data_IF_264384960809
#
_entry.id   IF_264384960809
#
_cell.length_a   1.000
_cell.length_b   1.000
_cell.length_c   1.000
_cell.angle_alpha   90.00
_cell.angle_beta   90.00
_cell.angle_gamma   90.00
#
_symmetry.space_group_name_H-M   'P 1'
#
loop_
_entity.id
_entity.type
_entity.pdbx_description
1 polymer ?
#
# COMPACT_ATOMS: atom_id res chain seq x y z
N UNK A 1 12.69 -2.83 26.10
CA UNK A 1 11.54 -2.32 25.56
C UNK A 1 10.37 -3.22 25.77
N UNK A 2 9.11 -2.46 25.94
CA UNK A 2 8.29 -3.59 25.85
C UNK A 2 7.84 -3.60 24.39
N UNK A 3 7.59 -5.29 24.03
CA UNK A 3 6.48 -5.18 22.64
C UNK A 3 5.45 -4.86 22.60
N UNK A 4 4.93 -4.45 23.57
CA UNK A 4 3.91 -3.60 23.45
C UNK A 4 3.43 -2.07 23.06
N UNK A 5 4.82 -1.44 23.30
CA UNK A 5 5.28 -0.33 22.71
C UNK A 5 4.35 -0.11 21.08
N UNK A 6 3.58 0.38 21.02
CA UNK A 6 3.13 1.42 19.54
C UNK A 6 4.05 2.30 18.93
N UNK A 7 4.86 1.62 18.35
CA UNK A 7 5.56 3.14 17.02
C UNK A 7 4.64 3.70 16.22
N UNK A 8 4.69 5.00 15.91
CA UNK A 8 3.90 5.75 14.55
C UNK A 8 4.67 6.27 13.87
N UNK A 9 4.93 6.01 12.54
CA UNK A 9 5.40 6.69 11.28
C UNK A 9 4.78 7.23 10.44
N UNK A 10 5.44 8.06 9.88
CA UNK A 10 4.45 8.60 8.34
C UNK A 10 6.73 8.57 7.73
N UNK A 11 6.43 8.38 6.81
CA UNK A 11 7.64 8.63 5.50
C UNK A 11 8.23 10.18 5.50
N UNK A 12 6.85 10.87 4.99
CA UNK A 12 7.29 12.61 4.77
C UNK A 12 7.37 12.32 3.46
N UNK A 13 6.76 11.47 2.51
CA UNK A 13 7.53 10.96 1.13
C UNK A 13 6.07 10.74 0.41
N UNK A 14 4.83 10.06 1.00
CA UNK A 14 3.62 9.35 0.39
C UNK A 14 2.47 10.60 0.41
N UNK A 15 2.60 10.62 1.97
CA UNK A 15 0.97 11.49 2.18
C UNK A 15 1.53 12.61 2.59
N UNK A 16 0.58 13.68 2.51
CA UNK A 16 0.68 15.27 2.60
C UNK A 16 0.77 15.15 4.23
N UNK A 17 1.12 16.09 5.05
CA UNK A 17 1.00 16.18 6.39
C UNK A 17 -0.71 16.49 6.56
N UNK A 18 -0.78 16.38 8.67
CA UNK A 18 -2.21 16.91 8.81
C UNK A 18 -3.59 15.70 8.62
N UNK A 19 -3.43 14.35 8.10
CA UNK A 19 -4.00 13.45 7.87
C UNK A 19 -4.71 12.80 8.82
N UNK A 20 -5.56 12.37 8.99
CA UNK A 20 -6.31 12.19 11.16
C UNK A 20 -5.68 10.73 10.41
N UNK A 21 -4.38 9.97 10.01
CA UNK A 21 -3.89 8.85 10.20
C UNK A 21 -2.36 8.76 9.94
N UNK A 22 -1.67 7.57 10.43
CA UNK A 22 -0.02 7.88 10.02
C UNK A 22 -0.66 6.52 8.89
N UNK A 23 0.53 7.11 8.22
CA UNK A 23 1.38 5.80 6.99
C UNK A 23 1.32 4.09 7.82
N UNK A 24 1.97 4.33 8.80
CA UNK A 24 2.20 2.78 9.55
C UNK A 24 2.47 3.09 11.05
N UNK A 25 2.11 2.08 11.78
CA UNK A 25 2.42 1.40 13.02
C UNK A 25 2.99 0.16 13.07
N UNK A 26 3.77 0.08 14.55
CA UNK A 26 4.52 -1.08 14.76
C UNK A 26 4.29 -1.14 15.80
N UNK A 27 4.25 -2.63 16.60
CA UNK A 27 4.32 -3.41 17.30
C UNK A 27 4.58 -4.83 17.57
N UNK A 28 5.59 -5.11 18.66
CA UNK A 28 5.47 -6.75 18.61
C UNK A 28 6.31 -7.39 17.32
N UNK A 29 7.37 -6.55 16.46
CA UNK A 29 7.93 -7.03 15.16
C UNK A 29 6.63 -6.78 14.21
N UNK A 30 5.66 -6.65 14.27
CA UNK A 30 4.53 -6.25 13.47
C UNK A 30 4.58 -4.70 12.72
N UNK A 31 4.51 -4.77 11.69
CA UNK A 31 4.21 -3.52 10.77
C UNK A 31 2.83 -2.89 10.26
N UNK A 32 2.03 -2.24 10.12
CA UNK A 32 0.57 -2.23 9.83
C UNK A 32 0.75 -0.55 8.80
N UNK A 33 0.48 -0.99 7.85
CA UNK A 33 0.83 0.39 6.71
C UNK A 33 -1.07 0.73 6.49
N UNK A 34 -1.45 1.71 6.66
CA UNK A 34 -2.56 2.21 6.00
C UNK A 34 -3.08 1.82 4.84
N UNK A 35 -3.93 1.85 4.11
CA UNK A 35 -4.49 1.73 2.84
C UNK A 35 -3.47 2.96 1.60
N UNK A 36 -3.03 2.39 1.00
CA UNK A 36 -2.18 3.14 -0.06
C UNK A 36 -3.20 2.89 -1.08
N UNK A 37 -3.10 4.51 -2.22
CA UNK A 37 -3.66 4.47 -3.27
C UNK A 37 -2.32 5.02 -4.15
N UNK A 38 -2.93 5.14 -5.66
CA UNK A 38 -1.91 5.40 -6.34
C UNK A 38 -1.91 7.01 -6.78
N UNK A 39 -1.70 7.70 -5.61
CA UNK A 39 -1.41 9.26 -5.27
C UNK A 39 -0.17 9.49 -6.01
N UNK A 40 0.14 10.58 -6.97
CA UNK A 40 1.27 11.21 -6.66
C UNK A 40 1.76 11.22 -5.11
N UNK A 41 3.53 11.06 -5.37
CA UNK A 41 3.98 10.97 -3.64
C UNK A 41 4.28 12.82 -3.10
N UNK A 42 3.55 12.90 -1.61
CA UNK A 42 3.24 14.00 -1.07
C UNK A 42 1.91 14.27 -1.67
N UNK A 43 0.85 13.98 -2.67
CA UNK A 43 0.05 14.80 -2.90
C UNK A 43 -1.17 13.67 -2.22
N UNK A 44 -2.69 14.61 -3.09
CA UNK A 44 -3.89 13.74 -2.60
C UNK A 44 -4.03 13.56 -4.03
N UNK A 45 -3.30 13.98 -5.35
CA UNK A 45 -3.83 13.75 -6.74
C UNK A 45 -3.46 12.05 -7.23
N UNK A 46 -4.80 11.28 -7.63
CA UNK A 46 -4.45 9.90 -8.42
C UNK A 46 -3.37 10.40 -9.23
N UNK A 47 -2.80 9.35 -10.18
CA UNK A 47 -1.76 9.76 -11.06
C UNK A 47 -2.83 9.71 -12.11
N UNK A 48 -2.62 9.47 -13.95
CA UNK A 48 -3.37 9.52 -14.57
C UNK A 48 -2.84 8.24 -15.46
N UNK A 49 -4.41 7.38 -15.78
CA UNK A 49 -3.71 6.07 -16.41
C UNK A 49 -4.44 5.09 -16.12
N UNK A 50 -5.61 5.35 -15.36
CA UNK A 50 -6.45 4.22 -14.88
C UNK A 50 -5.68 3.49 -13.69
N UNK A 51 -6.45 1.58 -14.02
CA UNK A 51 -6.11 1.04 -13.17
C UNK A 51 -4.85 0.27 -13.17
N UNK A 52 -3.51 0.58 -14.15
CA UNK A 52 -2.43 -0.01 -14.53
C UNK A 52 -1.05 0.97 -14.03
N UNK A 53 -1.58 2.29 -14.36
CA UNK A 53 -0.84 3.49 -13.36
C UNK A 53 -1.22 3.75 -12.00
N UNK A 54 -2.60 3.78 -11.66
CA UNK A 54 -2.94 3.43 -10.27
C UNK A 54 -2.30 2.19 -9.65
N UNK A 55 -2.29 1.37 -10.01
CA UNK A 55 -2.11 0.29 -9.39
C UNK A 55 0.11 -0.18 -9.29
N UNK A 56 0.22 0.52 -9.98
CA UNK A 56 1.92 0.54 -9.72
C UNK A 56 2.13 1.44 -8.87
N UNK A 57 1.76 2.91 -8.99
CA UNK A 57 2.19 3.76 -8.09
C UNK A 57 1.31 3.50 -6.86
N UNK A 58 0.67 2.68 -6.38
CA UNK A 58 0.29 2.17 -5.14
C UNK A 58 1.64 1.42 -4.57
N UNK A 59 1.39 0.68 -5.03
CA UNK A 59 3.00 -0.68 -5.09
C UNK A 59 3.83 0.10 -4.81
N UNK A 60 4.28 1.12 -5.86
CA UNK A 60 5.54 2.10 -5.29
C UNK A 60 5.33 2.68 -4.06
N UNK A 61 4.53 3.56 -3.63
CA UNK A 61 4.20 4.27 -2.67
C UNK A 61 4.33 3.06 -1.26
N UNK A 62 3.58 1.95 -1.27
CA UNK A 62 4.25 1.33 -0.76
C UNK A 62 5.55 0.77 -0.27
N UNK A 63 6.30 0.11 -1.28
CA UNK A 63 7.45 0.07 -0.84
C UNK A 63 8.81 1.27 -0.41
N UNK A 64 8.31 2.55 -0.62
CA UNK A 64 8.72 3.57 -0.37
C UNK A 64 8.37 3.67 1.12
N UNK A 65 7.47 3.10 1.64
CA UNK A 65 7.11 3.26 2.91
C UNK A 65 7.88 2.63 3.81
N UNK A 66 8.08 0.90 2.98
CA UNK A 66 8.56 0.20 3.74
C UNK A 66 10.01 0.45 3.93
N UNK A 67 10.76 0.75 2.92
CA UNK A 67 11.99 1.20 2.56
C UNK A 67 12.25 2.66 3.62
N UNK A 68 11.56 3.60 4.08
CA UNK A 68 11.70 4.46 4.88
C UNK A 68 11.69 3.81 6.30
N UNK A 69 10.99 2.09 6.88
CA UNK A 69 11.29 1.91 7.95
C UNK A 69 12.62 0.65 7.82
N UNK A 70 13.40 0.48 6.62
CA UNK A 70 14.69 -0.34 6.70
C UNK A 70 14.29 -1.61 6.28
N UNK A 71 12.74 -1.77 5.97
CA UNK A 71 11.98 -2.83 5.00
C UNK A 71 12.13 -2.96 3.37
N UNK A 72 11.80 -3.85 2.96
CA UNK A 72 11.26 -3.73 1.45
C UNK A 72 10.62 -4.81 1.22
N UNK A 73 9.83 -5.66 0.17
CA UNK A 73 9.08 -6.36 -0.12
C UNK A 73 8.92 -7.63 0.75
N UNK A 74 10.17 -8.17 0.35
CA UNK A 74 10.33 -9.42 1.25
C UNK A 74 9.89 -9.61 2.59
N UNK A 75 9.43 -8.24 3.23
CA UNK A 75 8.92 -7.79 4.44
C UNK A 75 7.54 -8.31 4.26
N UNK A 76 7.31 -8.33 3.20
CA UNK A 76 5.54 -8.46 3.41
C UNK A 76 4.84 -9.29 3.60
N UNK A 77 4.10 -9.76 4.80
CA UNK A 77 3.09 -10.62 5.09
C UNK A 77 2.04 -10.73 4.23
N UNK A 78 0.90 -9.60 4.32
CA UNK A 78 -0.16 -9.62 3.56
C UNK A 78 -0.78 -8.27 2.55
N UNK A 79 -1.06 -8.43 1.38
CA UNK A 79 -2.09 -7.33 1.33
C UNK A 79 -3.27 -8.07 1.16
N UNK A 80 -3.88 -6.52 1.17
CA UNK A 80 -5.65 -6.39 1.01
C UNK A 80 -5.92 -5.96 0.14
N UNK A 81 -6.16 -6.20 -1.56
CA UNK A 81 -6.69 -5.48 -2.41
C UNK A 81 -7.79 -5.03 -2.59
N UNK A 82 -8.14 -3.57 -2.99
CA UNK A 82 -9.55 -3.03 -2.74
C UNK A 82 -9.35 -2.61 -4.02
N UNK A 83 -11.09 -3.23 -4.74
CA UNK A 83 -10.87 -2.27 -6.54
C UNK A 83 -12.27 -1.70 -6.19
N UNK A 84 -12.07 -0.49 -6.82
CA UNK A 84 -13.47 -0.07 -7.02
C UNK A 84 -14.65 -0.69 -8.06
N UNK A 85 -13.85 -1.39 -9.31
CA UNK A 85 -14.32 -2.36 -10.31
C UNK A 85 -14.12 -3.64 -10.41
N UNK A 86 -13.98 -4.34 -9.89
CA UNK A 86 -13.73 -6.23 -9.90
C UNK A 86 -13.83 -6.49 -11.43
N UNK A 87 -14.06 -5.87 -12.49
CA UNK A 87 -14.24 -5.84 -14.09
C UNK A 87 -12.46 -5.94 -14.16
N UNK A 88 -11.75 -4.89 -13.25
CA UNK A 88 -10.33 -4.45 -13.66
C UNK A 88 -9.54 -5.60 -12.91
N UNK A 89 -9.66 -6.33 -12.00
CA UNK A 89 -9.30 -7.37 -11.70
C UNK A 89 -8.08 -7.86 -12.35
N UNK A 90 -8.53 -8.58 -13.51
CA UNK A 90 -7.07 -9.15 -14.29
C UNK A 90 -6.18 -7.69 -14.72
N UNK A 91 -6.12 -6.51 -15.22
CA UNK A 91 -4.99 -5.45 -15.45
C UNK A 91 -4.34 -5.40 -14.03
N UNK A 92 -5.05 -5.41 -12.77
CA UNK A 92 -4.18 -5.05 -11.56
C UNK A 92 -3.68 -6.23 -11.20
N UNK A 93 -3.89 -7.80 -11.70
CA UNK A 93 -3.00 -8.99 -11.32
C UNK A 93 -1.70 -9.15 -12.32
N UNK A 94 -1.80 -8.40 -14.11
CA UNK A 94 -0.79 -8.15 -14.50
C UNK A 94 0.52 -7.48 -13.81
N UNK A 95 -0.20 -5.66 -13.37
CA UNK A 95 1.01 -5.23 -13.02
C UNK A 95 1.25 -5.86 -11.48
N UNK A 96 0.51 -6.25 -10.96
CA UNK A 96 1.02 -6.79 -9.29
C UNK A 96 1.61 -7.72 -9.44
N UNK A 97 1.90 -8.92 -10.43
CA UNK A 97 2.29 -9.93 -11.08
C UNK A 97 4.24 -9.53 -11.52
N UNK A 98 4.04 -8.31 -12.38
CA UNK A 98 5.08 -7.50 -13.03
C UNK A 98 5.76 -7.08 -11.41
N UNK A 99 4.92 -6.12 -10.75
CA UNK A 99 5.81 -5.27 -9.91
C UNK A 99 6.99 -6.30 -8.81
N UNK A 100 5.59 -7.60 -8.27
CA UNK A 100 6.59 -8.19 -7.69
C UNK A 100 7.87 -9.81 -8.15
N UNK A 101 8.20 -9.33 -9.44
CA UNK A 101 8.97 -9.98 -10.44
C UNK A 101 10.02 -10.51 -9.76
N UNK A 102 10.48 -11.48 -9.73
CA UNK A 102 12.03 -11.58 -8.68
C UNK A 102 11.97 -11.64 -6.90
N UNK A 103 10.55 -11.40 -6.55
CA UNK A 103 10.76 -11.52 -5.05
C UNK A 103 9.70 -12.19 -4.16
N UNK A 104 9.72 -12.49 -3.07
CA UNK A 104 9.02 -13.65 -2.45
C UNK A 104 7.80 -12.74 -3.09
N UNK A 105 6.20 -13.57 -2.57
CA UNK A 105 4.99 -12.93 -2.79
C UNK A 105 4.07 -13.14 -1.33
N UNK A 106 3.48 -11.98 -1.10
CA UNK A 106 2.95 -12.30 0.30
C UNK A 106 1.63 -13.10 0.17
N UNK A 107 1.02 -13.05 1.03
CA UNK A 107 -0.09 -13.91 1.05
C UNK A 107 -1.43 -12.43 0.71
N UNK A 108 -2.55 -13.14 -0.12
CA UNK A 108 -3.07 -11.63 -0.46
C UNK A 108 -4.57 -12.28 -0.58
N UNK A 109 -5.75 -10.88 -0.50
CA UNK A 109 -6.66 -10.89 -0.75
C UNK A 109 -7.48 -9.94 -1.52
N UNK A 110 -8.35 -10.33 -2.48
CA UNK A 110 -8.83 -9.03 -3.39
C UNK A 110 -10.44 -8.68 -3.40
N UNK A 111 -10.90 -7.91 -3.21
CA UNK A 111 -12.37 -7.85 -3.28
C UNK A 111 -12.76 -6.03 -4.31
N UNK A 112 -14.32 -6.19 -4.35
CA UNK A 112 -14.77 -4.81 -4.90
C UNK A 112 -15.03 -4.22 -3.66
N UNK A 113 -15.62 -2.72 -4.17
CA UNK A 113 -15.66 -2.04 -2.66
C UNK A 113 -17.01 -1.24 -3.99
N UNK A 114 -18.09 -0.52 -3.16
CA UNK A 114 -18.81 0.32 -3.82
C UNK A 114 -18.15 2.11 -3.96
N UNK A 115 -17.22 1.97 -3.81
CA UNK A 115 -15.97 3.03 -3.99
C UNK A 115 -14.98 3.26 -3.54
N UNK A 116 -14.15 3.96 -3.30
CA UNK A 116 -12.62 4.82 -2.81
C UNK A 116 -12.33 5.83 -2.67
N UNK A 117 -11.32 6.27 -1.55
CA UNK A 117 -11.41 7.59 -1.62
C UNK A 117 -10.66 8.71 -2.91
N UNK A 118 -10.94 9.90 -2.84
CA UNK A 118 -10.72 10.43 -4.29
C UNK A 118 -10.93 9.67 -5.08
N UNK A 119 -12.17 8.72 -5.25
CA UNK A 119 -12.67 8.17 -6.84
C UNK A 119 -11.28 7.35 -7.21
N UNK A 120 -10.34 6.23 -6.46
CA UNK A 120 -9.72 5.63 -6.71
C UNK A 120 -10.06 4.29 -7.08
N UNK A 121 -8.87 3.85 -8.30
CA UNK A 121 -9.13 2.29 -8.63
C UNK A 121 -9.16 1.30 -7.93
N UNK A 122 -8.19 1.58 -7.56
CA UNK A 122 -7.84 0.44 -6.28
C UNK A 122 -7.27 1.25 -5.13
N UNK A 123 -7.13 0.35 -3.66
CA UNK A 123 -6.55 0.94 -2.59
C UNK A 123 -5.98 -0.44 -1.76
N UNK A 124 -5.13 -0.54 -1.57
CA UNK A 124 -3.80 -1.41 -1.19
C UNK A 124 -3.11 -1.55 0.28
N UNK A 125 -3.50 -2.38 1.31
CA UNK A 125 -3.24 -1.99 3.05
C UNK A 125 -2.41 -3.22 3.20
N UNK A 126 -1.36 -3.28 3.41
CA UNK A 126 -0.48 -4.54 4.13
C UNK A 126 0.29 -4.39 5.53
N UNK A 127 0.41 -5.41 5.62
CA UNK A 127 1.09 -6.01 6.94
C UNK A 127 2.77 -6.34 6.56
N UNK A 128 3.46 -5.77 7.58
CA UNK A 128 4.80 -6.68 6.94
C UNK A 128 5.81 -6.89 8.81
N UNK A 129 6.68 -7.95 8.73
CA UNK A 129 7.15 -8.16 9.60
C UNK A 129 8.54 -7.84 9.59
N UNK A 130 9.13 -6.79 10.38
CA UNK A 130 10.68 -7.02 10.86
C UNK A 130 11.61 -7.80 11.08
#
# INVERSE_FOLDING_TARGET
>A
MSSNTIERFNSGRILPASLPFCEGTAAGGLVFLSGQLGNVPGTLTLVDGGIEAQARQALDNIRTTLQAQGLDLANLLRCTVMLADMAEWPAFNAVYAAFFAGHPLPARSAFGCNGLALGARVEIECTAAR
#
